data_IF_536583866663
#
_entry.id   IF_536583866663
#
_cell.length_a   1.000
_cell.length_b   1.000
_cell.length_c   1.000
_cell.angle_alpha   90.00
_cell.angle_beta   90.00
_cell.angle_gamma   90.00
#
_symmetry.space_group_name_H-M   'P 1'
#
loop_
_entity.id
_entity.type
_entity.pdbx_description
1 polymer ?
#
# COMPACT_ATOMS: atom_id res chain seq x y z
N UNK A 1 10.05 64.78 -18.14
CA UNK A 1 10.17 63.70 -19.39
C UNK A 1 11.40 63.04 -19.20
N UNK A 2 11.16 61.51 -18.90
CA UNK A 2 10.29 60.81 -19.24
C UNK A 2 9.91 59.28 -17.91
N UNK A 3 9.04 59.14 -17.93
CA UNK A 3 8.39 58.04 -17.26
C UNK A 3 9.13 56.30 -18.30
N UNK A 4 8.54 55.31 -17.25
CA UNK A 4 8.03 54.11 -17.38
C UNK A 4 9.15 52.96 -17.22
N UNK A 5 8.71 52.04 -16.54
CA UNK A 5 8.43 50.59 -16.41
C UNK A 5 9.84 49.94 -16.61
N UNK A 6 10.15 48.53 -16.05
CA UNK A 6 9.07 47.58 -15.23
C UNK A 6 10.36 46.24 -14.97
N UNK A 7 9.68 46.56 -13.29
CA UNK A 7 10.28 44.22 -12.90
C UNK A 7 9.18 44.24 -12.26
N UNK A 8 8.37 43.50 -12.83
CA UNK A 8 7.02 42.81 -12.06
C UNK A 8 7.95 41.54 -11.74
N UNK A 9 8.06 41.50 -10.43
CA UNK A 9 8.12 40.23 -9.69
C UNK A 9 7.49 39.13 -10.34
N UNK A 10 7.91 38.23 -10.63
CA UNK A 10 6.89 37.25 -11.21
C UNK A 10 6.92 35.95 -9.90
N UNK A 11 5.56 36.50 -9.24
CA UNK A 11 5.11 35.26 -8.29
C UNK A 11 4.91 34.13 -8.97
N UNK A 12 5.96 33.22 -8.59
CA UNK A 12 6.07 31.83 -8.94
C UNK A 12 4.58 31.10 -8.25
N UNK A 13 3.02 30.97 -8.93
CA UNK A 13 2.01 30.38 -8.11
C UNK A 13 2.01 28.78 -8.35
N UNK A 14 2.90 28.80 -7.22
CA UNK A 14 2.70 26.91 -7.19
C UNK A 14 1.58 26.68 -6.44
N UNK A 15 0.42 26.19 -7.47
CA UNK A 15 -0.56 25.40 -7.18
C UNK A 15 -0.22 24.30 -5.87
N UNK A 16 -1.06 24.25 -5.18
CA UNK A 16 -0.81 22.98 -4.20
C UNK A 16 -0.95 21.92 -4.93
N UNK A 17 0.69 20.72 -4.84
CA UNK A 17 0.61 19.86 -5.63
C UNK A 17 -0.62 18.79 -4.86
N UNK A 18 -1.33 18.31 -5.91
CA UNK A 18 -2.28 17.67 -5.22
C UNK A 18 -2.00 16.21 -4.77
N UNK A 19 -1.68 16.48 -3.43
CA UNK A 19 -0.69 14.98 -2.66
C UNK A 19 -1.84 14.15 -2.24
N UNK A 20 -1.98 12.88 -3.29
CA UNK A 20 -2.78 11.51 -3.06
C UNK A 20 -2.52 11.00 -1.85
N UNK A 21 -3.74 10.73 -1.31
CA UNK A 21 -3.84 9.81 -0.13
C UNK A 21 -3.14 8.61 0.18
N UNK A 22 -2.69 7.90 1.43
CA UNK A 22 -1.72 6.98 1.34
C UNK A 22 -3.04 5.59 1.56
N UNK A 23 -3.55 5.01 0.99
CA UNK A 23 -4.09 3.46 0.86
C UNK A 23 -3.65 2.88 1.30
N UNK A 24 -4.10 1.76 2.58
CA UNK A 24 -3.72 0.42 3.40
C UNK A 24 -4.28 -0.79 2.59
N UNK A 25 -4.41 -1.86 2.31
CA UNK A 25 -4.44 -2.48 1.81
C UNK A 25 -4.21 -3.96 2.70
N UNK A 26 -5.37 -4.25 3.78
CA UNK A 26 -5.18 -5.33 4.24
C UNK A 26 -5.93 -6.49 3.99
N UNK A 27 -4.98 -7.67 3.29
CA UNK A 27 -4.93 -9.45 2.83
C UNK A 27 -5.15 -9.95 4.66
N UNK A 28 -6.19 -10.42 4.85
CA UNK A 28 -6.13 -11.65 5.81
C UNK A 28 -5.82 -12.42 5.34
N UNK A 29 -4.86 -13.97 5.48
CA UNK A 29 -4.67 -15.14 4.51
C UNK A 29 -4.57 -16.20 5.53
N UNK A 30 -5.28 -17.16 5.67
CA UNK A 30 -5.62 -18.42 6.21
C UNK A 30 -5.50 -19.92 5.66
N UNK A 31 -3.52 -20.47 5.49
CA UNK A 31 -3.82 -21.28 4.18
C UNK A 31 -4.13 -20.83 2.90
N UNK A 32 -3.83 -19.91 2.29
CA UNK A 32 -3.76 -19.51 1.00
C UNK A 32 -2.46 -19.50 -0.02
N UNK A 33 -1.92 -20.63 0.43
CA UNK A 33 -1.01 -20.81 -0.86
C UNK A 33 -1.16 -20.66 -1.83
N UNK A 34 -2.36 -21.70 -2.64
CA UNK A 34 -2.76 -21.39 -3.83
C UNK A 34 -3.46 -19.94 -4.52
N UNK A 35 -3.66 -19.00 -3.90
CA UNK A 35 -4.32 -18.20 -3.83
C UNK A 35 -3.52 -16.52 -3.60
N UNK A 36 -2.83 -16.17 -2.76
CA UNK A 36 -2.13 -15.39 -2.10
C UNK A 36 -1.47 -14.27 -2.80
N UNK A 37 -0.56 -14.97 -3.90
CA UNK A 37 0.32 -14.48 -5.00
C UNK A 37 -0.76 -13.94 -6.10
N UNK A 38 -1.64 -14.46 -6.57
CA UNK A 38 -2.69 -13.58 -7.40
C UNK A 38 -3.50 -12.42 -7.03
N UNK A 39 -3.47 -12.43 -5.98
CA UNK A 39 -4.20 -11.05 -4.80
C UNK A 39 -3.14 -9.80 -4.28
N UNK A 40 -1.96 -10.65 -4.25
CA UNK A 40 -0.79 -9.60 -4.38
C UNK A 40 -0.44 -8.79 -5.73
N UNK A 41 -0.37 -9.88 -6.53
CA UNK A 41 -0.10 -9.17 -7.89
C UNK A 41 -1.17 -8.04 -8.38
N UNK A 42 -2.53 -8.58 -8.34
CA UNK A 42 -3.54 -7.39 -8.35
C UNK A 42 -3.00 -6.35 -7.64
N UNK A 43 -3.02 -6.22 -6.36
CA UNK A 43 -3.01 -5.16 -5.73
C UNK A 43 -1.57 -4.27 -5.90
N UNK A 44 -0.54 -4.98 -6.55
CA UNK A 44 0.94 -4.44 -7.08
C UNK A 44 0.93 -4.52 -8.07
N UNK A 45 -0.26 -4.20 -9.20
CA UNK A 45 -0.60 -3.50 -10.73
C UNK A 45 -1.12 -2.70 -10.63
N UNK A 46 -1.27 -2.18 -9.14
CA UNK A 46 -2.85 -1.05 -10.06
C UNK A 46 -1.61 0.34 -10.06
N UNK A 47 -2.02 1.40 -10.52
CA UNK A 47 -1.44 2.60 -11.04
C UNK A 47 -1.66 3.53 -9.75
N UNK A 48 -2.32 3.56 -8.57
CA UNK A 48 -2.46 4.21 -7.66
C UNK A 48 -1.01 3.86 -6.70
N UNK A 49 0.16 5.23 -6.71
CA UNK A 49 1.53 4.64 -5.95
C UNK A 49 1.46 5.33 -4.28
N UNK A 50 0.85 5.82 -3.85
CA UNK A 50 0.79 6.04 -2.17
C UNK A 50 -0.03 4.54 -1.93
N UNK A 51 0.52 3.55 -1.84
CA UNK A 51 -0.40 2.25 -1.00
C UNK A 51 1.15 1.43 -0.34
N UNK A 52 0.39 0.70 0.92
CA UNK A 52 1.30 -0.23 1.77
C UNK A 52 0.23 -1.03 2.13
N UNK A 53 0.81 -2.20 1.60
CA UNK A 53 0.02 -3.74 1.44
C UNK A 53 0.63 -4.43 3.00
N UNK A 54 -0.28 -4.76 3.76
CA UNK A 54 -0.23 -5.49 4.72
C UNK A 54 -0.53 -7.16 5.15
N UNK A 55 -0.08 -8.53 4.83
CA UNK A 55 -0.89 -9.64 4.85
C UNK A 55 -0.92 -9.91 6.68
N UNK A 56 -2.29 -10.28 6.76
CA UNK A 56 -2.73 -10.50 8.11
C UNK A 56 -2.47 -12.10 8.01
N UNK A 57 -1.80 -12.86 8.20
CA UNK A 57 -1.71 -14.87 8.16
C UNK A 57 -2.27 -14.82 9.61
N UNK A 58 -3.47 -15.22 9.75
CA UNK A 58 -4.18 -16.10 10.89
C UNK A 58 -3.42 -17.49 11.35
N UNK A 59 -2.71 -17.77 11.22
CA UNK A 59 -2.27 -18.89 11.71
C UNK A 59 -1.97 -20.32 10.75
N UNK A 60 -1.39 -19.50 9.37
CA UNK A 60 -1.25 -20.58 8.59
C UNK A 60 -0.63 -21.76 8.57
N UNK A 61 -0.70 -23.13 7.90
CA UNK A 61 0.30 -24.30 8.35
C UNK A 61 0.68 -24.55 6.99
N UNK A 62 0.58 -24.35 5.88
CA UNK A 62 0.69 -24.34 4.44
C UNK A 62 1.99 -23.44 4.39
N UNK A 63 2.33 -23.32 3.08
CA UNK A 63 3.18 -22.30 2.29
C UNK A 63 2.93 -20.86 1.96
N UNK A 64 1.96 -20.50 2.89
CA UNK A 64 1.22 -19.22 1.99
C UNK A 64 2.32 -18.00 2.98
N UNK A 65 3.00 -17.88 3.92
CA UNK A 65 3.61 -16.98 4.36
C UNK A 65 5.42 -16.61 3.93
N UNK A 66 5.78 -18.25 4.14
CA UNK A 66 6.67 -18.60 2.92
C UNK A 66 6.63 -17.80 1.36
N UNK A 67 5.71 -17.66 0.57
CA UNK A 67 5.47 -17.63 -0.74
C UNK A 67 5.98 -15.77 -0.30
N UNK A 68 5.02 -14.82 0.62
CA UNK A 68 4.61 -14.12 0.52
C UNK A 68 5.97 -13.36 0.83
N UNK A 69 6.54 -13.82 2.00
CA UNK A 69 8.02 -13.44 1.96
C UNK A 69 8.99 -13.45 0.78
N UNK A 70 8.96 -14.02 -0.12
CA UNK A 70 9.65 -14.68 -1.11
C UNK A 70 9.13 -13.44 -2.72
N UNK A 71 8.01 -13.90 -2.93
CA UNK A 71 7.71 -13.59 -3.85
C UNK A 71 7.55 -11.61 -3.83
N UNK A 72 7.34 -11.11 -2.73
CA UNK A 72 6.85 -10.09 -2.33
C UNK A 72 7.64 -9.18 -1.34
N UNK A 73 8.82 -9.16 -1.28
CA UNK A 73 9.36 -8.68 -0.05
C UNK A 73 8.78 -7.45 0.38
N UNK A 74 8.65 -6.56 -0.65
CA UNK A 74 7.83 -5.34 -0.03
C UNK A 74 6.28 -4.87 0.71
N UNK A 75 5.86 -6.56 1.18
CA UNK A 75 4.53 -6.44 1.59
C UNK A 75 5.45 -6.62 2.92
N UNK A 76 4.32 -6.07 3.95
CA UNK A 76 4.13 -6.29 5.69
C UNK A 76 3.48 -7.43 5.61
N UNK A 77 4.70 -8.41 6.62
CA UNK A 77 3.42 -9.47 7.54
C UNK A 77 3.09 -9.62 8.49
N UNK A 78 2.21 -9.29 9.18
CA UNK A 78 1.55 -10.07 10.50
C UNK A 78 1.12 -11.19 11.08
N UNK A 79 1.82 -11.98 11.78
CA UNK A 79 1.23 -13.33 11.68
C UNK A 79 0.62 -12.88 13.09
N UNK A 80 -0.21 -14.14 13.54
CA UNK A 80 -1.26 -14.18 14.69
C UNK A 80 -1.51 -15.67 14.78
N UNK A 81 -1.95 -15.92 15.92
CA UNK A 81 -2.72 -17.49 16.47
C UNK A 81 -3.98 -17.49 15.68
N UNK A 82 -4.34 -18.20 14.88
CA UNK A 82 -5.73 -18.32 14.34
C UNK A 82 -6.89 -17.68 15.07
N UNK A 83 -7.35 -16.74 15.03
CA UNK A 83 -8.30 -16.49 15.39
C UNK A 83 -10.17 -15.83 14.57
N UNK A 84 -9.63 -16.62 13.39
CA UNK A 84 -10.85 -15.83 12.53
C UNK A 84 -10.65 -14.68 11.33
N UNK A 85 -11.39 -14.54 10.21
CA UNK A 85 -11.17 -13.49 9.70
C UNK A 85 -11.25 -12.01 10.18
N UNK A 86 -12.35 -12.50 11.02
CA UNK A 86 -12.37 -10.99 11.74
C UNK A 86 -11.41 -10.30 12.41
N UNK A 87 -10.58 -11.29 13.20
CA UNK A 87 -9.61 -10.78 14.14
C UNK A 87 -8.50 -10.39 13.02
N UNK A 88 -8.13 -11.09 12.34
CA UNK A 88 -7.34 -10.69 11.37
C UNK A 88 -7.72 -9.24 10.52
N UNK A 89 -8.85 -8.77 10.05
CA UNK A 89 -8.63 -7.59 9.91
C UNK A 89 -8.84 -6.50 11.16
N UNK A 90 -9.33 -6.76 11.82
CA UNK A 90 -9.07 -5.78 13.18
C UNK A 90 -7.30 -5.19 13.75
N UNK A 91 -6.57 -6.75 13.43
CA UNK A 91 -5.03 -6.20 13.36
C UNK A 91 -4.11 -5.70 12.20
N UNK A 92 -4.63 -5.47 10.68
CA UNK A 92 -4.10 -4.61 10.32
C UNK A 92 -4.56 -3.21 9.85
#
# INVERSE_FOLDING_TARGET
MNQSVSEHQSGGSTSPAVQLPLVSVIIPAYNAEEYVLEALHSVLGQDYEPVEILVIDDGSSDGTVDLVRRETPRVKIVQQTNAGAAAARNTG
#
